data_IF_294607532061
#
_entry.id   IF_294607532061
#
_cell.length_a   1.000
_cell.length_b   1.000
_cell.length_c   1.000
_cell.angle_alpha   90.00
_cell.angle_beta   90.00
_cell.angle_gamma   90.00
#
_symmetry.space_group_name_H-M   'P 1'
#
loop_
_entity.id
_entity.type
_entity.pdbx_description
1 polymer ?
#
# COMPACT_ATOMS: atom_id res chain seq x y z
N UNK A 1 3.48 19.07 -21.12
CA UNK A 1 4.73 18.38 -19.47
C UNK A 1 4.04 19.19 -18.33
N UNK A 2 3.48 20.38 -17.88
CA UNK A 2 3.38 20.41 -16.60
C UNK A 2 1.75 20.28 -16.23
N UNK A 3 0.66 19.59 -17.77
CA UNK A 3 -0.52 19.68 -17.38
C UNK A 3 -0.11 18.09 -16.60
N UNK A 4 0.33 16.97 -17.62
CA UNK A 4 1.01 15.79 -16.89
C UNK A 4 1.52 15.39 -15.70
N UNK A 5 2.82 16.87 -14.92
CA UNK A 5 3.34 16.38 -14.04
C UNK A 5 2.16 16.69 -12.59
N UNK A 6 1.10 17.89 -12.83
CA UNK A 6 0.30 18.16 -11.93
C UNK A 6 -1.03 16.66 -11.70
N UNK A 7 -0.79 16.38 -13.00
CA UNK A 7 -1.61 14.99 -13.07
C UNK A 7 -0.73 13.92 -12.01
N UNK A 8 0.37 13.68 -12.21
CA UNK A 8 1.42 12.70 -10.89
C UNK A 8 1.15 13.68 -9.57
N UNK A 9 0.98 14.82 -9.64
CA UNK A 9 1.08 15.11 -8.33
C UNK A 9 -0.09 14.96 -7.56
N UNK A 10 -1.50 15.02 -8.49
CA UNK A 10 -2.83 15.17 -7.80
C UNK A 10 -2.94 13.19 -7.26
N UNK A 11 -2.88 12.45 -7.92
CA UNK A 11 -2.99 11.16 -8.36
C UNK A 11 -2.13 9.94 -8.26
N UNK A 12 -0.83 10.62 -7.74
CA UNK A 12 -0.04 9.23 -7.93
C UNK A 12 1.59 9.50 -6.85
N UNK A 13 1.38 10.74 -6.66
CA UNK A 13 2.40 11.38 -5.27
C UNK A 13 1.69 11.31 -4.25
N UNK A 14 2.59 10.32 -3.38
CA UNK A 14 2.46 10.27 -1.68
C UNK A 14 2.73 10.96 -0.88
N UNK A 15 2.17 11.47 -0.04
CA UNK A 15 2.58 12.62 1.14
C UNK A 15 3.25 11.48 2.11
N UNK A 16 4.65 12.06 2.92
CA UNK A 16 5.04 11.19 3.83
C UNK A 16 4.27 10.92 4.84
N UNK A 17 3.25 11.58 5.45
CA UNK A 17 1.76 11.10 5.98
C UNK A 17 0.96 9.71 5.60
N UNK A 18 0.78 9.69 4.40
CA UNK A 18 0.19 8.88 3.35
C UNK A 18 1.28 7.54 3.61
N UNK A 19 2.41 7.91 3.42
CA UNK A 19 3.47 6.78 3.44
C UNK A 19 3.70 6.28 4.60
N UNK A 20 3.77 6.93 5.75
CA UNK A 20 3.38 6.39 7.69
C UNK A 20 2.12 5.59 7.50
N UNK A 21 1.21 6.36 7.24
CA UNK A 21 -0.40 5.49 7.31
C UNK A 21 -0.31 3.97 6.78
N UNK A 22 0.26 4.31 5.27
CA UNK A 22 0.10 3.28 4.24
C UNK A 22 1.40 2.40 5.24
N UNK A 23 2.41 2.49 5.27
CA UNK A 23 3.70 1.70 5.61
C UNK A 23 3.26 0.69 7.43
N UNK A 24 2.29 1.27 8.26
CA UNK A 24 1.74 1.03 9.31
C UNK A 24 1.26 -0.42 8.90
N UNK A 25 0.15 0.07 8.36
CA UNK A 25 -1.09 -0.82 7.89
C UNK A 25 -0.82 -1.74 7.05
N UNK A 26 0.63 -1.84 6.21
CA UNK A 26 1.03 -2.77 5.65
C UNK A 26 1.79 -4.12 7.14
N UNK A 27 2.68 -3.35 7.80
CA UNK A 27 3.56 -3.94 8.61
C UNK A 27 2.38 -4.88 9.52
N UNK A 28 1.36 -3.70 10.27
CA UNK A 28 0.61 -4.73 10.92
C UNK A 28 -0.19 -5.85 10.31
N UNK A 29 -0.72 -5.71 8.86
CA UNK A 29 -1.14 -6.94 7.83
C UNK A 29 -0.16 -8.24 8.00
N UNK A 30 1.04 -7.37 7.86
CA UNK A 30 1.91 -9.06 7.92
C UNK A 30 2.23 -9.26 9.64
N UNK A 31 1.95 -8.96 10.14
CA UNK A 31 1.75 -9.47 11.71
C UNK A 31 0.22 -10.36 11.68
N UNK A 32 -0.34 -9.74 11.71
CA UNK A 32 -2.16 -10.21 11.34
C UNK A 32 -1.90 -11.62 10.49
N UNK A 33 -0.78 -11.81 9.14
CA UNK A 33 -0.69 -12.91 8.61
C UNK A 33 0.55 -14.24 9.03
N UNK A 34 1.18 -13.71 9.99
CA UNK A 34 1.76 -14.51 10.79
C UNK A 34 1.26 -14.93 11.82
N UNK A 35 0.38 -13.89 12.65
CA UNK A 35 -0.69 -14.92 13.27
C UNK A 35 -1.44 -15.85 12.93
N UNK A 36 -2.02 -15.89 11.77
CA UNK A 36 -2.93 -16.17 11.24
C UNK A 36 -2.81 -17.62 11.02
N UNK A 37 -1.43 -17.50 10.28
CA UNK A 37 -0.77 -18.98 9.97
C UNK A 37 0.14 -19.56 10.90
N UNK A 38 0.15 -19.25 12.07
CA UNK A 38 1.08 -19.44 13.46
C UNK A 38 -0.20 -20.73 13.80
N UNK A 39 0.82 -21.62 14.89
CA UNK A 39 -0.08 -22.36 15.57
C UNK A 39 -1.10 -22.53 16.43
N UNK A 40 -0.72 -21.19 17.41
CA UNK A 40 -1.75 -20.31 18.43
C UNK A 40 -3.01 -20.40 18.41
N UNK A 41 -4.23 -21.44 18.99
CA UNK A 41 -5.68 -20.86 18.45
C UNK A 41 -5.54 -19.20 18.85
N UNK A 42 -6.73 -19.22 17.97
CA UNK A 42 -7.49 -17.88 17.92
C UNK A 42 -8.52 -17.97 17.90
N UNK A 43 -9.71 -17.17 18.54
CA UNK A 43 -10.91 -17.33 18.76
C UNK A 43 -11.38 -16.65 17.28
N UNK A 44 -12.59 -16.43 16.81
CA UNK A 44 -13.46 -16.20 15.84
C UNK A 44 -13.96 -14.53 15.91
N UNK A 45 -13.40 -13.96 16.54
CA UNK A 45 -13.87 -12.19 16.67
C UNK A 45 -11.94 -11.94 16.74
N UNK A 46 -11.24 -12.98 17.29
CA UNK A 46 -9.43 -12.23 16.78
C UNK A 46 -9.61 -12.66 15.59
N UNK A 47 -10.03 -13.63 14.95
CA UNK A 47 -9.28 -14.17 13.43
C UNK A 47 -10.02 -13.23 12.32
N UNK A 48 -11.39 -12.16 12.65
CA UNK A 48 -12.26 -11.68 11.93
C UNK A 48 -11.22 -10.62 12.13
N UNK A 49 -10.62 -9.82 13.07
CA UNK A 49 -9.60 -8.85 12.98
C UNK A 49 -8.79 -8.97 12.35
N UNK A 50 -7.84 -10.20 12.40
CA UNK A 50 -6.87 -10.43 12.10
C UNK A 50 -6.51 -10.16 10.50
N UNK A 51 -8.18 -11.12 9.61
CA UNK A 51 -7.76 -11.55 7.93
C UNK A 51 -8.52 -9.54 7.77
N UNK A 52 -8.94 -9.08 8.56
CA UNK A 52 -9.18 -7.60 8.38
C UNK A 52 -7.91 -6.37 8.13
N UNK A 53 -7.19 -7.22 9.37
CA UNK A 53 -6.15 -6.39 8.90
C UNK A 53 -4.98 -6.32 7.70
N UNK A 54 -4.88 -7.89 7.30
CA UNK A 54 -3.84 -8.78 6.21
C UNK A 54 -4.71 -8.35 5.28
N UNK A 55 -6.16 -8.20 5.27
CA UNK A 55 -6.68 -7.31 3.78
C UNK A 55 -6.46 -5.89 3.55
N UNK A 56 -6.13 -5.00 4.87
CA UNK A 56 -6.12 -3.22 4.68
C UNK A 56 -4.83 -3.61 4.31
N UNK A 57 -3.54 -4.05 4.87
CA UNK A 57 -1.89 -4.66 4.56
C UNK A 57 -2.11 -4.53 3.37
N UNK A 58 -2.72 -5.70 2.50
CA UNK A 58 -2.62 -5.62 1.67
C UNK A 58 -2.84 -4.88 0.09
N UNK A 59 -4.20 -4.51 0.28
CA UNK A 59 -4.26 -3.12 0.05
C UNK A 59 -4.06 -1.87 -0.35
N UNK A 60 -2.93 -1.70 0.82
CA UNK A 60 -1.76 -0.40 1.19
C UNK A 60 -0.89 -0.67 0.33
N UNK A 61 -0.28 -2.06 -0.14
CA UNK A 61 0.94 -2.74 -0.39
C UNK A 61 0.50 -2.15 -1.75
N UNK A 62 -0.57 -2.79 -2.50
CA UNK A 62 -0.70 -2.72 -3.93
C UNK A 62 -1.09 -1.01 -3.68
N UNK A 63 -1.43 0.05 -3.34
CA UNK A 63 -1.62 1.35 -3.37
C UNK A 63 -0.30 1.94 -3.64
N UNK A 64 0.97 1.35 -3.03
CA UNK A 64 1.60 1.73 -2.90
C UNK A 64 2.67 1.51 -4.32
N UNK A 65 2.48 0.36 -4.48
CA UNK A 65 3.29 -0.42 -5.42
C UNK A 65 2.63 0.27 -6.90
N UNK A 66 1.19 0.49 -7.21
CA UNK A 66 0.76 1.61 -8.01
C UNK A 66 1.03 2.77 -7.89
N UNK A 67 1.26 3.40 -7.03
CA UNK A 67 1.70 4.87 -7.07
C UNK A 67 3.04 5.01 -7.41
N UNK A 68 4.11 3.79 -7.35
CA UNK A 68 5.55 4.15 -7.69
C UNK A 68 5.17 3.80 -9.26
N UNK A 69 4.74 2.62 -9.55
CA UNK A 69 4.85 2.09 -11.22
C UNK A 69 4.16 3.50 -11.89
N UNK A 70 3.41 4.25 -11.39
CA UNK A 70 2.29 5.29 -12.43
C UNK A 70 3.95 6.37 -12.26
N UNK A 71 4.39 6.62 -11.49
CA UNK A 71 5.75 7.36 -11.15
C UNK A 71 7.46 6.83 -12.30
N UNK A 72 7.35 5.84 -12.17
CA UNK A 72 8.05 5.31 -13.05
C UNK A 72 7.54 5.52 -14.45
N UNK A 73 6.21 4.76 -14.68
CA UNK A 73 6.33 4.91 -16.47
C UNK A 73 5.70 6.53 -16.93
N UNK A 74 5.47 7.57 -15.84
CA UNK A 74 5.55 9.00 -16.24
C UNK A 74 7.03 9.42 -16.33
N UNK A 75 8.20 9.18 -15.51
CA UNK A 75 9.70 9.35 -16.04
C UNK A 75 10.11 9.28 -17.33
N UNK A 76 9.95 7.20 -17.55
CA UNK A 76 9.99 6.98 -18.85
C UNK A 76 9.72 7.43 -19.99
N UNK A 77 8.33 7.98 -20.03
CA UNK A 77 7.63 8.63 -21.22
C UNK A 77 8.53 10.32 -21.43
N UNK A 78 8.74 10.93 -19.94
CA UNK A 78 9.50 12.16 -20.29
C UNK A 78 11.02 11.87 -21.17
N UNK A 79 11.76 10.61 -20.84
CA UNK A 79 12.62 10.49 -21.32
C UNK A 79 13.12 10.00 -22.95
N UNK A 80 11.59 9.57 -22.96
CA UNK A 80 11.30 8.81 -24.37
C UNK A 80 10.66 10.01 -25.80
N UNK A 81 10.38 10.73 -24.99
CA UNK A 81 9.45 11.84 -25.65
C UNK A 81 10.41 12.71 -26.12
#
# INVERSE_FOLDING_TARGET
MRLYLNEIGQHTLLTSDDERRLGKLIKDGLVAVERLTGDEPIDAGEKRTLRRAAQEGQAAKTHMVQANLRLVVSIARRYDG
#
